data_IF_709434722699
#
_entry.id   IF_709434722699
#
_cell.length_a   1.000
_cell.length_b   1.000
_cell.length_c   1.000
_cell.angle_alpha   90.00
_cell.angle_beta   90.00
_cell.angle_gamma   90.00
#
_symmetry.space_group_name_H-M   'P 1'
#
loop_
_entity.id
_entity.type
_entity.pdbx_description
1 polymer ?
#
# COMPACT_ATOMS: atom_id res chain seq x y z
N UNK A 1 -10.66 -22.20 -16.93
CA UNK A 1 -11.57 -22.06 -16.23
C UNK A 1 -11.18 -20.48 -15.18
N UNK A 2 -12.04 -19.50 -15.27
CA UNK A 2 -11.25 -18.09 -14.21
C UNK A 2 -11.55 -18.96 -12.62
N UNK A 3 -11.06 -18.55 -11.86
CA UNK A 3 -10.94 -19.07 -10.09
C UNK A 3 -11.45 -17.34 -10.03
N UNK A 4 -12.34 -16.84 -9.14
CA UNK A 4 -12.28 -16.07 -8.14
C UNK A 4 -12.12 -16.49 -7.05
N UNK A 5 -11.20 -15.95 -5.99
CA UNK A 5 -10.41 -15.94 -5.00
C UNK A 5 -10.47 -14.45 -4.61
N UNK A 6 -11.23 -14.34 -3.43
CA UNK A 6 -10.74 -13.22 -2.68
C UNK A 6 -9.19 -12.25 -2.97
N UNK A 7 -8.48 -12.78 -3.44
CA UNK A 7 -7.22 -12.44 -3.21
C UNK A 7 -7.24 -11.92 -4.76
N UNK A 8 -7.69 -12.44 -6.23
CA UNK A 8 -7.77 -12.29 -7.15
C UNK A 8 -8.93 -10.73 -7.15
N UNK A 9 -10.13 -11.10 -6.11
CA UNK A 9 -10.82 -9.40 -5.77
C UNK A 9 -10.25 -8.47 -5.67
N UNK A 10 -9.49 -8.85 -4.45
CA UNK A 10 -8.29 -7.48 -3.96
C UNK A 10 -7.60 -6.99 -4.95
N UNK A 11 -6.83 -7.99 -5.66
CA UNK A 11 -5.82 -7.41 -6.69
C UNK A 11 -6.65 -6.77 -8.04
N UNK A 12 -7.57 -6.87 -8.29
CA UNK A 12 -8.67 -6.61 -9.34
C UNK A 12 -9.30 -5.01 -8.94
N UNK A 13 -9.78 -5.09 -7.93
CA UNK A 13 -9.55 -3.90 -7.08
C UNK A 13 -8.41 -2.97 -7.20
N UNK A 14 -7.03 -2.82 -6.70
CA UNK A 14 -6.21 -2.08 -6.51
C UNK A 14 -5.71 -2.21 -7.96
N UNK A 15 -5.94 -2.76 -8.97
CA UNK A 15 -5.62 -2.79 -10.59
C UNK A 15 -6.33 -1.18 -10.81
N UNK A 16 -7.89 -1.74 -10.53
CA UNK A 16 -9.08 -0.66 -10.94
C UNK A 16 -8.50 0.83 -10.79
N UNK A 17 -8.53 0.52 -9.32
CA UNK A 17 -8.23 1.74 -8.46
C UNK A 17 -7.18 2.45 -8.81
N UNK A 18 -5.98 1.80 -9.04
CA UNK A 18 -4.72 2.78 -9.40
C UNK A 18 -4.89 2.53 -11.20
N UNK A 19 -5.61 2.11 -12.00
CA UNK A 19 -6.04 3.19 -13.34
C UNK A 19 -6.66 4.13 -13.21
N UNK A 20 -7.68 4.13 -12.22
CA UNK A 20 -8.73 5.40 -12.25
C UNK A 20 -7.92 6.77 -11.76
N UNK A 21 -7.26 6.15 -10.56
CA UNK A 21 -6.15 7.57 -10.09
C UNK A 21 -5.09 7.58 -11.47
N UNK A 22 -4.69 6.93 -12.08
CA UNK A 22 -3.69 7.09 -13.45
C UNK A 22 -4.65 8.03 -14.14
N UNK A 23 -5.74 7.11 -14.47
CA UNK A 23 -6.75 8.51 -15.39
C UNK A 23 -6.67 9.90 -15.23
N UNK A 24 -7.29 10.20 -13.52
CA UNK A 24 -7.23 11.02 -13.17
C UNK A 24 -6.50 12.36 -13.19
N UNK A 25 -4.91 11.63 -12.88
CA UNK A 25 -3.43 12.90 -13.09
C UNK A 25 -3.51 13.12 -14.52
N UNK A 26 -3.72 12.55 -15.74
CA UNK A 26 -4.17 12.91 -16.89
C UNK A 26 -4.14 14.32 -17.47
N UNK A 27 -4.71 14.96 -16.46
CA UNK A 27 -4.90 16.57 -17.05
C UNK A 27 -4.28 17.14 -16.28
N UNK A 28 -4.03 16.84 -15.14
CA UNK A 28 -2.98 17.92 -14.06
C UNK A 28 -1.26 18.56 -14.50
N UNK A 29 -0.93 19.47 -14.43
CA UNK A 29 0.52 20.20 -14.77
C UNK A 29 1.40 19.18 -13.97
N UNK A 30 2.70 18.56 -15.55
CA UNK A 30 3.53 17.31 -15.69
C UNK A 30 4.21 17.42 -14.13
N UNK A 31 4.54 18.62 -13.89
CA UNK A 31 5.72 18.66 -12.46
C UNK A 31 5.54 18.40 -11.46
N UNK A 32 4.08 18.49 -11.19
CA UNK A 32 3.76 17.92 -9.61
C UNK A 32 3.28 16.55 -10.20
N UNK A 33 3.20 16.13 -11.05
CA UNK A 33 2.19 14.22 -10.95
C UNK A 33 3.15 13.55 -11.78
N UNK A 34 4.58 13.86 -12.09
CA UNK A 34 5.61 13.30 -12.58
C UNK A 34 5.83 11.69 -11.24
N UNK A 35 5.90 11.98 -10.43
CA UNK A 35 5.96 11.08 -9.19
C UNK A 35 4.81 10.60 -9.29
N UNK A 36 3.38 10.75 -8.75
CA UNK A 36 2.01 10.06 -8.80
C UNK A 36 2.24 9.17 -10.03
N UNK A 37 2.43 9.72 -11.82
CA UNK A 37 2.60 8.74 -12.21
C UNK A 37 3.55 7.74 -12.43
N UNK A 38 4.65 8.06 -12.51
CA UNK A 38 5.86 7.08 -11.94
C UNK A 38 5.18 5.70 -11.29
N UNK A 39 5.17 6.08 -9.63
CA UNK A 39 4.66 4.97 -9.13
C UNK A 39 3.11 4.45 -9.37
N UNK A 40 2.20 4.72 -9.37
CA UNK A 40 0.84 4.78 -10.11
C UNK A 40 1.29 3.74 -11.44
N UNK A 41 2.21 4.18 -12.31
CA UNK A 41 2.83 2.86 -13.76
C UNK A 41 3.12 1.31 -12.94
N UNK A 42 3.89 2.26 -12.54
CA UNK A 42 5.06 0.67 -11.66
C UNK A 42 4.02 0.09 -11.10
N UNK A 43 2.96 0.90 -10.30
CA UNK A 43 1.89 -0.84 -9.42
C UNK A 43 1.15 -0.82 -10.16
N UNK A 44 0.56 -0.22 -10.84
CA UNK A 44 -0.10 -0.80 -12.13
C UNK A 44 -0.08 -2.02 -13.03
N UNK A 45 1.54 -2.10 -13.48
CA UNK A 45 1.98 -2.73 -13.86
C UNK A 45 2.44 -4.30 -13.22
N UNK A 46 2.58 -4.08 -11.29
CA UNK A 46 2.61 -4.94 -11.13
C UNK A 46 1.53 -5.78 -10.79
N UNK A 47 0.35 -4.83 -10.01
CA UNK A 47 -1.10 -5.57 -9.90
C UNK A 47 -1.65 -6.35 -11.28
N UNK A 48 -1.05 -5.44 -12.54
CA UNK A 48 -1.86 -5.98 -13.85
C UNK A 48 -1.17 -7.49 -14.39
N UNK A 49 -0.27 -8.24 -13.65
CA UNK A 49 0.67 -9.13 -13.77
C UNK A 49 0.42 -9.56 -13.30
N UNK A 50 0.11 -8.93 -11.47
CA UNK A 50 -0.53 -10.04 -10.36
C UNK A 50 -1.87 -10.83 -10.87
N UNK A 51 -2.55 -10.15 -11.70
CA UNK A 51 -3.95 -10.00 -11.83
C UNK A 51 -4.06 -11.21 -12.97
N UNK A 52 -3.23 -11.11 -13.95
CA UNK A 52 -3.16 -12.15 -14.58
C UNK A 52 -3.13 -13.61 -14.15
N UNK A 53 -1.90 -13.91 -13.80
CA UNK A 53 -1.28 -14.98 -12.54
C UNK A 53 -2.96 -15.32 -11.76
N UNK A 54 -3.22 -14.60 -10.87
CA UNK A 54 -4.30 -15.10 -10.51
C UNK A 54 -5.56 -15.58 -11.13
N UNK A 55 -5.99 -14.72 -12.02
CA UNK A 55 -7.09 -15.33 -13.45
C UNK A 55 -6.72 -16.72 -13.89
N UNK A 56 -5.66 -16.52 -14.71
CA UNK A 56 -5.19 -17.95 -15.46
C UNK A 56 -4.45 -18.58 -14.38
N UNK A 57 -4.26 -19.38 -13.63
CA UNK A 57 -3.20 -20.67 -13.36
C UNK A 57 -2.40 -21.02 -14.47
N UNK A 58 -2.70 -21.38 -15.42
CA UNK A 58 -1.92 -21.44 -16.88
C UNK A 58 -0.60 -20.97 -17.00
N UNK A 59 -0.92 -19.68 -16.93
CA UNK A 59 -0.03 -18.25 -16.62
C UNK A 59 1.29 -18.77 -15.79
N UNK A 60 0.58 -19.33 -14.63
CA UNK A 60 1.16 -18.99 -13.18
C UNK A 60 2.44 -20.43 -13.41
N UNK A 61 2.05 -21.44 -14.09
CA UNK A 61 2.59 -22.87 -14.18
C UNK A 61 3.87 -22.24 -14.77
N UNK A 62 3.96 -21.42 -16.08
CA UNK A 62 4.96 -21.27 -16.97
C UNK A 62 5.74 -20.27 -16.46
N UNK A 63 5.55 -19.18 -15.30
CA UNK A 63 6.35 -18.23 -14.83
C UNK A 63 6.82 -19.18 -13.18
N UNK A 64 6.42 -19.98 -13.18
CA UNK A 64 7.47 -21.07 -12.21
C UNK A 64 8.80 -20.74 -11.76
N UNK A 65 9.79 -20.42 -13.03
CA UNK A 65 10.86 -20.00 -12.48
C UNK A 65 10.93 -18.69 -11.90
N UNK A 66 10.16 -17.83 -11.65
CA UNK A 66 9.73 -16.44 -11.01
C UNK A 66 9.25 -16.84 -9.03
N UNK A 67 8.50 -17.79 -9.53
CA UNK A 67 8.32 -18.31 -7.71
C UNK A 67 9.42 -19.36 -7.14
N UNK A 68 10.53 -19.60 -7.65
CA UNK A 68 11.46 -20.88 -7.01
C UNK A 68 11.91 -20.41 -6.47
N UNK A 69 12.24 -19.27 -5.75
CA UNK A 69 13.25 -18.04 -5.25
C UNK A 69 12.72 -17.74 -3.83
N UNK A 70 11.31 -17.47 -3.65
CA UNK A 70 10.53 -16.89 -2.59
C UNK A 70 10.21 -17.62 -1.50
N UNK A 71 11.73 -18.55 -0.91
CA UNK A 71 11.61 -18.99 0.33
C UNK A 71 12.78 -18.31 1.21
N UNK A 72 12.65 -17.26 0.42
CA UNK A 72 13.88 -16.08 1.26
C UNK A 72 12.51 -14.40 1.69
N UNK A 73 11.80 -14.86 2.35
CA UNK A 73 10.76 -13.75 2.61
C UNK A 73 10.79 -13.04 3.73
N UNK A 74 11.89 -12.32 3.75
CA UNK A 74 12.13 -11.65 4.78
C UNK A 74 12.05 -10.30 4.37
N UNK A 75 10.80 -9.68 3.50
CA UNK A 75 10.19 -8.17 3.42
C UNK A 75 9.61 -7.96 4.37
N UNK A 76 9.95 -6.81 5.12
CA UNK A 76 9.61 -6.01 5.42
C UNK A 76 8.19 -5.65 5.36
N UNK A 77 7.05 -6.02 6.21
CA UNK A 77 5.82 -5.98 6.11
C UNK A 77 4.64 -6.85 5.31
N UNK A 78 4.36 -8.31 6.04
CA UNK A 78 3.22 -8.91 5.33
C UNK A 78 4.34 -10.59 5.61
N UNK A 79 3.70 -10.96 6.38
CA UNK A 79 3.20 -12.44 6.91
C UNK A 79 2.08 -12.78 5.79
N UNK A 80 2.72 -14.07 4.98
CA UNK A 80 1.84 -14.30 4.15
C UNK A 80 2.13 -15.54 3.37
N UNK A 81 3.08 -16.36 4.34
CA UNK A 81 3.14 -17.52 3.69
C UNK A 81 2.11 -18.30 4.12
N UNK A 82 1.26 -19.08 2.94
CA UNK A 82 0.23 -19.78 2.84
C UNK A 82 0.16 -21.23 3.41
N UNK A 83 -0.41 -21.36 4.35
CA UNK A 83 -0.47 -22.64 5.26
C UNK A 83 -1.96 -22.51 5.61
N UNK A 84 -2.74 -22.69 4.40
CA UNK A 84 -3.82 -23.38 3.92
C UNK A 84 -3.97 -24.21 4.91
N UNK A 85 -4.85 -24.10 6.43
CA UNK A 85 -6.07 -24.74 7.07
C UNK A 85 -5.62 -24.09 8.19
N UNK A 86 -6.46 -23.04 8.24
CA UNK A 86 -6.89 -22.39 9.90
C UNK A 86 -6.75 -21.13 9.80
N UNK A 87 -7.60 -20.27 9.26
CA UNK A 87 -7.63 -18.84 9.12
C UNK A 87 -7.80 -18.25 10.73
N UNK A 88 -6.64 -18.27 11.71
CA UNK A 88 -7.33 -18.05 13.47
C UNK A 88 -7.96 -16.95 13.38
N UNK A 89 -8.83 -16.75 14.25
CA UNK A 89 -9.75 -15.33 14.55
C UNK A 89 -9.16 -14.27 14.77
N UNK A 90 -7.78 -14.71 14.50
CA UNK A 90 -6.75 -13.18 15.08
C UNK A 90 -6.37 -13.16 13.68
N UNK A 91 -5.91 -13.41 12.60
CA UNK A 91 -5.77 -12.80 11.34
C UNK A 91 -7.07 -11.75 10.70
N UNK A 92 -8.36 -12.56 10.79
CA UNK A 92 -9.05 -11.82 10.48
C UNK A 92 -9.33 -10.49 11.09
N UNK A 93 -9.05 -10.27 12.49
CA UNK A 93 -8.78 -8.94 13.59
C UNK A 93 -8.07 -8.18 13.06
N UNK A 94 -7.05 -9.15 12.50
CA UNK A 94 -5.60 -8.01 11.93
C UNK A 94 -6.20 -7.56 10.64
N UNK A 95 -6.76 -7.97 9.70
CA UNK A 95 -7.35 -7.56 8.44
C UNK A 95 -8.42 -6.31 8.46
N UNK A 96 -9.20 -6.54 9.35
CA UNK A 96 -10.35 -6.06 9.84
C UNK A 96 -9.97 -4.26 10.26
N UNK A 97 -8.25 -4.29 11.15
CA UNK A 97 -7.90 -3.13 11.88
C UNK A 97 -7.19 -2.37 10.75
N UNK A 98 -6.67 -2.86 10.23
CA UNK A 98 -5.75 -2.80 8.74
C UNK A 98 -6.67 -1.51 7.86
N UNK A 99 -7.93 -2.48 7.72
CA UNK A 99 -9.27 -1.70 6.91
C UNK A 99 -9.62 -0.29 7.02
N UNK A 100 -9.72 -0.57 8.37
CA UNK A 100 -10.67 0.52 9.50
C UNK A 100 -9.36 1.54 9.89
N UNK A 101 -8.05 0.97 9.82
CA UNK A 101 -6.66 2.42 10.20
C UNK A 101 -6.69 2.64 8.34
N UNK A 102 -7.01 2.33 7.52
CA UNK A 102 -6.75 2.93 5.90
C UNK A 102 -7.61 3.77 5.84
N UNK A 103 -8.86 3.69 6.45
CA UNK A 103 -10.05 4.59 6.19
C UNK A 103 -9.99 5.96 6.92
N UNK A 104 -9.32 5.93 8.37
CA UNK A 104 -9.07 6.67 8.83
C UNK A 104 -7.90 7.76 8.49
N UNK A 105 -7.02 7.19 7.77
CA UNK A 105 -5.83 7.35 7.07
C UNK A 105 -6.09 8.51 6.18
N UNK A 106 -7.24 8.16 5.67
CA UNK A 106 -8.09 8.92 4.25
C UNK A 106 -8.55 9.80 4.82
N UNK A 107 -9.41 9.84 5.79
CA UNK A 107 -10.31 10.39 6.39
C UNK A 107 -9.38 11.77 7.04
N UNK A 108 -8.42 11.04 7.61
CA UNK A 108 -7.44 12.30 8.20
C UNK A 108 -6.50 13.49 7.20
N UNK A 109 -6.24 12.24 6.35
CA UNK A 109 -5.45 13.09 4.67
C UNK A 109 -6.65 14.30 4.60
N UNK A 110 -7.60 13.89 4.72
CA UNK A 110 -8.92 14.61 4.05
C UNK A 110 -8.92 15.74 4.89
N UNK A 111 -8.95 16.04 6.20
CA UNK A 111 -9.57 16.94 7.39
C UNK A 111 -8.29 17.80 7.65
N UNK A 112 -7.36 17.43 7.88
CA UNK A 112 -5.89 18.18 8.34
C UNK A 112 -4.96 17.87 7.04
N UNK A 113 -4.91 17.41 6.26
CA UNK A 113 -3.88 17.50 4.97
C UNK A 113 -2.78 15.90 5.38
N UNK A 114 -2.25 15.97 4.75
CA UNK A 114 -1.03 14.65 4.32
C UNK A 114 -0.40 14.67 5.20
N UNK A 115 0.56 15.62 5.42
CA UNK A 115 1.56 15.69 6.55
C UNK A 115 1.40 15.45 8.01
N UNK A 116 0.32 15.81 8.54
CA UNK A 116 -0.35 15.73 10.12
C UNK A 116 -1.05 14.44 9.80
N UNK A 117 -1.87 13.86 8.93
CA UNK A 117 -2.48 12.68 8.85
C UNK A 117 -1.33 11.80 8.50
N UNK A 118 -0.08 11.43 8.09
CA UNK A 118 1.02 10.34 8.44
C UNK A 118 1.53 10.40 9.52
N UNK A 119 1.85 11.71 10.09
CA UNK A 119 2.56 11.92 11.47
C UNK A 119 1.19 11.00 13.03
N UNK A 120 0.07 10.90 12.84
CA UNK A 120 -0.69 10.72 13.80
C UNK A 120 -1.41 9.26 13.22
N UNK A 121 -1.53 8.91 11.77
CA UNK A 121 -1.48 7.71 11.90
C UNK A 121 -0.36 6.87 12.01
N UNK A 122 0.28 7.16 11.66
CA UNK A 122 1.62 6.57 11.89
C UNK A 122 1.92 6.23 13.57
N UNK A 123 1.53 7.43 13.99
CA UNK A 123 1.77 6.65 15.37
C UNK A 123 1.15 6.43 15.89
N UNK A 124 -0.56 6.58 15.44
CA UNK A 124 -1.34 5.31 15.68
C UNK A 124 -1.21 3.82 15.98
N UNK A 125 -0.46 3.54 14.40
CA UNK A 125 -0.57 2.34 13.99
C UNK A 125 0.84 1.42 15.15
N UNK A 126 1.83 2.40 15.04
CA UNK A 126 3.03 2.02 15.97
C UNK A 126 2.78 1.34 17.46
N UNK A 127 1.60 2.47 18.14
CA UNK A 127 1.51 2.45 19.09
C UNK A 127 0.26 1.51 19.92
N UNK A 128 -0.73 1.47 18.94
CA UNK A 128 -1.57 0.21 19.29
C UNK A 128 -1.62 -0.42 18.43
N UNK A 129 -1.25 -0.97 16.90
CA UNK A 129 -1.32 -1.95 16.44
C UNK A 129 0.27 -2.92 16.34
N UNK A 130 1.37 -2.01 16.71
CA UNK A 130 2.45 -2.96 16.60
C UNK A 130 3.04 -2.91 18.20
N UNK A 131 2.24 -2.61 19.40
CA UNK A 131 2.69 -2.24 20.43
C UNK A 131 3.93 -1.81 21.08
N UNK A 132 4.52 -0.80 20.57
CA UNK A 132 6.25 -0.18 20.18
C UNK A 132 5.98 0.94 21.36
N UNK A 133 7.35 1.13 22.10
CA UNK A 133 7.10 2.15 22.55
C UNK A 133 7.44 3.49 22.58
N UNK A 134 6.87 4.15 23.44
CA UNK A 134 6.03 5.59 22.80
C UNK A 134 7.35 6.36 22.47
N UNK A 135 8.50 6.23 22.81
CA UNK A 135 10.08 7.25 22.32
C UNK A 135 10.15 7.16 20.87
N UNK A 136 10.12 5.16 20.49
CA UNK A 136 10.40 4.73 18.92
C UNK A 136 8.91 5.36 18.22
N UNK A 137 7.64 5.42 18.78
CA UNK A 137 6.33 5.47 18.08
C UNK A 137 6.32 7.18 17.95
N UNK A 138 7.07 8.05 18.70
CA UNK A 138 7.37 9.64 18.38
C UNK A 138 8.21 9.76 16.94
N UNK A 139 9.77 9.01 17.53
CA UNK A 139 10.90 8.88 17.02
C UNK A 139 10.64 9.04 15.41
N UNK A 140 10.20 7.51 15.02
CA UNK A 140 9.64 6.88 13.76
C UNK A 140 8.35 8.25 12.96
N UNK A 141 7.34 8.35 13.38
CA UNK A 141 6.14 9.39 12.98
C UNK A 141 7.22 10.81 12.36
N UNK A 142 7.85 11.39 13.41
CA UNK A 142 8.81 12.64 12.93
C UNK A 142 9.47 12.43 11.86
N UNK A 143 10.58 11.13 11.77
CA UNK A 143 11.55 10.88 10.79
C UNK A 143 10.87 10.90 9.71
N UNK A 144 9.67 10.34 9.85
CA UNK A 144 9.13 9.66 8.29
C UNK A 144 8.63 11.05 7.65
N UNK A 145 7.64 11.80 8.38
CA UNK A 145 7.06 12.88 8.21
C UNK A 145 8.02 14.04 7.99
N UNK A 146 9.72 13.99 8.15
CA UNK A 146 10.53 14.63 7.57
C UNK A 146 10.88 14.56 6.29
N UNK A 147 11.14 13.09 6.15
CA UNK A 147 11.14 12.85 4.88
C UNK A 147 10.87 12.96 3.76
N UNK A 148 9.44 13.03 4.36
CA UNK A 148 7.74 13.17 3.43
C UNK A 148 7.95 14.65 2.83
N UNK A 149 8.02 15.08 4.02
CA UNK A 149 8.02 16.90 3.75
C UNK A 149 9.36 17.09 2.93
N UNK A 150 10.52 16.64 3.17
CA UNK A 150 11.79 17.15 2.42
C UNK A 150 11.38 16.67 0.59
N UNK A 151 11.02 15.38 0.68
CA UNK A 151 10.60 14.71 -0.42
C UNK A 151 9.53 15.77 -1.44
N UNK A 152 8.17 16.24 -0.63
CA UNK A 152 7.25 16.75 -1.76
C UNK A 152 7.21 18.24 -1.62
N UNK A 153 8.41 18.98 -0.60
CA UNK A 153 8.21 20.70 -0.53
C UNK A 153 9.66 20.71 -0.56
N UNK A 154 10.72 20.37 -0.48
CA UNK A 154 12.07 20.45 -1.25
C UNK A 154 12.11 19.91 -2.56
N UNK A 155 11.85 18.85 -2.75
CA UNK A 155 12.38 17.76 -4.03
C UNK A 155 10.84 18.18 -4.97
N UNK A 156 9.79 18.90 -4.30
CA UNK A 156 8.74 18.79 -5.88
C UNK A 156 8.17 19.95 -5.77
N UNK A 157 8.40 20.72 -4.73
CA UNK A 157 7.98 21.91 -4.65
C UNK A 157 6.80 22.30 -4.67
N UNK A 158 5.92 21.68 -3.83
CA UNK A 158 4.49 21.02 -3.64
C UNK A 158 4.00 21.81 -2.72
N UNK A 159 3.15 22.98 -2.47
CA UNK A 159 3.07 22.94 -1.11
C UNK A 159 1.61 22.79 -1.11
N UNK A 160 1.51 21.68 -0.29
CA UNK A 160 0.53 21.12 0.28
C UNK A 160 0.14 22.01 1.61
N UNK A 161 0.43 22.90 1.59
CA UNK A 161 -0.42 23.99 2.95
C UNK A 161 -1.29 24.59 2.31
N UNK A 162 -3.05 24.45 1.83
CA UNK A 162 -3.73 25.75 2.09
C UNK A 162 -5.29 24.91 3.00
#
# INVERSE_FOLDING_TARGET
MIRLNEKSLFTALLFVFTAVLMWNTIGMRSDVVLVPRIVGTILLVFSGVQLLIDLFPAIASRLSFLSKSSDGSSTIGGEGVVEEETETKEERRSRFLFIVWMVLFVALTYYIGMIYAIVVSLFIYLKWISKQSWRLSILYSLITALIVYLSFVVGLDVYYFM
#
